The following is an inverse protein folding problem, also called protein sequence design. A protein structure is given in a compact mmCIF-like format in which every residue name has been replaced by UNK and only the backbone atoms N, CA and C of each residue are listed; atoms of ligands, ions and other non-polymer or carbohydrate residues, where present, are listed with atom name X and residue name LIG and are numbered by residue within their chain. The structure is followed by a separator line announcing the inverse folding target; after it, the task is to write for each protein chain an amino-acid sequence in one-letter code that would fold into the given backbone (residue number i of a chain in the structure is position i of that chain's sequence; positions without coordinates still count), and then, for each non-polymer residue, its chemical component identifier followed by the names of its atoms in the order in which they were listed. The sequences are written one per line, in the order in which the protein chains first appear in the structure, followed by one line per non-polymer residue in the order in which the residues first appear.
data_IF_057673129973
#
_entry.id   IF_057673129973
#
_cell.length_a   1.000
_cell.length_b   1.000
_cell.length_c   1.000
_cell.angle_alpha   90.00
_cell.angle_beta   90.00
_cell.angle_gamma   90.00
#
_symmetry.space_group_name_H-M   'P 1'
#
loop_
_entity.id
_entity.type
_entity.pdbx_description
1 polymer ?
#
# COMPACT_ATOMS: atom_id res chain seq x y z
N UNK A 1 30.81 -15.95 -55.21
CA UNK A 1 31.98 -16.17 -54.79
C UNK A 1 31.97 -16.59 -52.99
N UNK A 2 32.13 -17.71 -53.07
CA UNK A 2 31.97 -18.54 -51.88
C UNK A 2 33.29 -18.53 -50.43
N UNK A 3 33.04 -17.81 -49.28
CA UNK A 3 34.40 -18.12 -48.86
C UNK A 3 33.70 -19.21 -47.11
N UNK A 4 34.49 -20.41 -47.65
CA UNK A 4 34.48 -21.55 -46.49
C UNK A 4 35.98 -20.83 -45.57
N UNK A 5 35.63 -20.90 -44.18
CA UNK A 5 36.84 -20.47 -43.03
C UNK A 5 36.47 -21.79 -42.24
N UNK A 6 37.06 -22.61 -42.12
CA UNK A 6 37.69 -23.57 -41.31
C UNK A 6 38.81 -23.23 -40.05
N UNK A 7 38.56 -24.25 -39.15
CA UNK A 7 39.55 -24.09 -38.27
C UNK A 7 39.31 -23.52 -36.37
N UNK A 8 39.79 -24.04 -35.91
CA UNK A 8 40.51 -25.24 -35.29
C UNK A 8 39.60 -25.53 -33.70
N UNK A 9 39.76 -26.52 -33.49
CA UNK A 9 39.44 -27.22 -31.82
C UNK A 9 40.47 -27.95 -31.04
N UNK A 10 40.56 -26.66 -29.94
CA UNK A 10 42.06 -27.29 -28.69
C UNK A 10 41.09 -27.98 -27.85
N UNK A 11 41.34 -28.74 -27.71
CA UNK A 11 40.57 -29.43 -26.26
C UNK A 11 41.98 -29.37 -25.26
N UNK A 12 41.70 -28.46 -24.37
CA UNK A 12 42.46 -28.79 -23.31
C UNK A 12 41.89 -29.30 -22.12
N UNK A 13 41.95 -30.31 -21.23
CA UNK A 13 41.80 -30.85 -20.33
C UNK A 13 42.13 -30.55 -19.42
N UNK A 14 40.97 -29.90 -18.16
CA UNK A 14 41.50 -29.41 -16.98
C UNK A 14 41.23 -30.67 -16.18
N UNK A 15 41.86 -31.31 -15.54
CA UNK A 15 41.47 -31.86 -14.15
C UNK A 15 40.88 -30.90 -13.10
N UNK A 16 39.59 -31.14 -13.34
CA UNK A 16 38.80 -29.90 -12.11
C UNK A 16 39.12 -31.10 -10.55
N UNK A 17 39.60 -30.56 -9.62
CA UNK A 17 38.98 -31.93 -8.41
C UNK A 17 38.61 -31.20 -7.90
N UNK A 18 37.13 -32.30 -7.88
CA UNK A 18 35.93 -32.04 -7.25
C UNK A 18 36.58 -31.96 -5.43
N UNK A 19 36.36 -31.20 -4.75
CA UNK A 19 36.44 -30.78 -3.26
C UNK A 19 35.18 -30.43 -2.85
N UNK A 20 34.31 -31.67 -2.15
CA UNK A 20 33.44 -31.82 -1.82
C UNK A 20 33.71 -31.03 -0.20
N UNK A 21 34.05 -29.73 -0.30
CA UNK A 21 33.49 -28.83 0.77
C UNK A 21 32.29 -28.81 1.34
N UNK A 22 31.89 -29.60 2.33
CA UNK A 22 30.50 -30.08 2.51
C UNK A 22 30.39 -28.32 3.50
N UNK A 23 29.41 -27.95 2.44
CA UNK A 23 28.43 -26.55 3.25
C UNK A 23 28.21 -26.70 4.41
N UNK A 24 28.93 -26.08 5.69
CA UNK A 24 28.64 -26.23 6.86
C UNK A 24 26.89 -25.64 6.61
N UNK A 25 26.23 -26.57 7.32
CA UNK A 25 24.68 -25.96 7.10
C UNK A 25 24.70 -25.09 7.72
N UNK A 26 24.30 -23.66 7.47
CA UNK A 26 23.86 -22.64 7.75
C UNK A 26 22.80 -22.74 8.71
N UNK A 27 23.12 -22.51 10.00
CA UNK A 27 21.75 -22.74 11.25
C UNK A 27 20.61 -22.20 10.72
N UNK A 28 19.88 -22.51 10.45
CA UNK A 28 18.13 -22.08 10.08
C UNK A 28 18.06 -20.60 11.06
N UNK A 29 17.00 -19.92 10.50
CA UNK A 29 16.90 -19.01 11.63
C UNK A 29 15.83 -19.09 12.70
N UNK A 30 15.93 -18.55 13.62
CA UNK A 30 15.14 -18.94 14.76
C UNK A 30 13.80 -18.83 14.32
N UNK A 31 12.39 -19.11 14.56
CA UNK A 31 11.18 -18.23 14.50
C UNK A 31 10.98 -17.23 14.78
N UNK A 32 10.07 -16.73 14.67
CA UNK A 32 9.99 -15.34 15.48
C UNK A 32 9.20 -15.44 16.75
N UNK A 33 9.25 -14.73 17.38
CA UNK A 33 8.82 -14.35 18.78
C UNK A 33 7.09 -14.08 18.59
N UNK A 34 6.12 -14.91 19.44
CA UNK A 34 5.13 -14.49 18.84
C UNK A 34 4.20 -14.04 20.12
N UNK A 35 5.10 -12.94 20.90
CA UNK A 35 4.33 -12.52 22.27
C UNK A 35 3.85 -11.21 22.02
N UNK A 36 3.08 -10.64 20.18
CA UNK A 36 2.31 -9.67 20.18
C UNK A 36 0.92 -10.27 20.28
N UNK A 37 0.61 -11.64 20.23
CA UNK A 37 -0.53 -12.65 20.20
C UNK A 37 -1.27 -12.28 21.23
N UNK A 38 -0.16 -12.28 22.56
CA UNK A 38 -1.27 -11.53 23.68
C UNK A 38 -1.75 -10.03 24.25
N UNK A 39 -1.21 -9.40 23.26
CA UNK A 39 -2.29 -8.20 22.93
C UNK A 39 -3.49 -8.02 23.01
N UNK A 40 -4.19 -7.13 23.98
CA UNK A 40 -5.69 -7.43 23.66
C UNK A 40 -6.46 -6.02 22.54
N UNK A 41 -6.13 -6.22 21.55
CA UNK A 41 -6.40 -5.47 20.38
C UNK A 41 -7.69 -4.87 20.83
N UNK A 42 -8.50 -5.44 21.59
CA UNK A 42 -10.14 -4.88 21.49
C UNK A 42 -10.28 -3.84 23.12
N UNK A 43 -9.45 -4.04 23.49
CA UNK A 43 -9.31 -2.93 24.38
C UNK A 43 -7.71 -2.00 24.32
N UNK A 44 -7.35 -1.66 23.05
CA UNK A 44 -5.81 -0.80 23.12
C UNK A 44 -6.40 0.47 22.56
N UNK A 45 -5.63 1.28 22.37
CA UNK A 45 -5.85 2.43 21.68
C UNK A 45 -4.97 2.73 20.21
N UNK A 46 -6.12 3.36 19.40
CA UNK A 46 -5.79 3.24 17.94
C UNK A 46 -6.09 4.93 17.37
N UNK A 47 -5.15 4.60 16.35
CA UNK A 47 -5.43 6.17 15.71
C UNK A 47 -6.03 5.51 14.72
N UNK A 48 -6.96 6.17 13.93
CA UNK A 48 -7.71 6.36 13.12
C UNK A 48 -7.38 7.08 12.06
N UNK A 49 -7.04 7.10 10.98
CA UNK A 49 -6.34 7.84 9.77
C UNK A 49 -7.60 8.17 9.05
N UNK A 50 -8.89 7.09 9.11
CA UNK A 50 -10.14 8.09 7.86
C UNK A 50 -11.19 9.33 8.61
N UNK A 51 -11.11 9.25 10.21
CA UNK A 51 -11.87 10.49 11.29
C UNK A 51 -10.19 11.15 11.11
N UNK A 52 -8.78 10.64 11.21
CA UNK A 52 -8.18 11.81 11.98
C UNK A 52 -8.02 11.92 13.53
N UNK A 53 -8.41 10.41 14.26
CA UNK A 53 -8.66 10.54 15.42
C UNK A 53 -7.86 9.79 16.64
N UNK A 54 -7.28 9.28 17.36
CA UNK A 54 -7.24 8.51 18.37
C UNK A 54 -8.57 8.03 19.52
N UNK A 55 -8.61 6.73 19.31
CA UNK A 55 -9.74 6.23 20.01
C UNK A 55 -9.70 4.82 20.82
N UNK A 56 -9.67 4.77 22.16
CA UNK A 56 -9.85 3.98 22.82
C UNK A 56 -10.56 2.75 22.90
N UNK A 57 -10.45 1.89 22.10
CA UNK A 57 -11.87 0.40 22.26
C UNK A 57 -11.80 0.33 23.61
N UNK A 58 -13.04 -0.66 23.83
CA UNK A 58 -13.39 -1.45 25.30
C UNK A 58 -13.96 -2.49 24.63
N UNK A 59 -13.76 -3.59 25.05
CA UNK A 59 -14.24 -4.98 24.23
C UNK A 59 -14.36 -5.06 22.80
N UNK A 60 -14.00 -3.96 22.00
CA UNK A 60 -13.53 -4.46 20.61
C UNK A 60 -14.73 -3.17 20.23
N UNK A 61 -14.90 -2.28 20.77
CA UNK A 61 -15.84 -1.08 20.53
C UNK A 61 -15.66 0.21 21.40
N UNK A 62 -15.81 0.95 20.09
CA UNK A 62 -15.70 2.74 20.43
C UNK A 62 -16.94 3.63 20.02
N UNK A 63 -17.51 4.42 20.64
CA UNK A 63 -17.95 5.62 20.20
C UNK A 63 -17.68 6.85 20.81
N UNK A 64 -18.01 8.01 19.88
CA UNK A 64 -17.37 9.12 20.45
C UNK A 64 -18.23 10.37 19.29
N UNK A 65 -18.08 11.23 19.84
CA UNK A 65 -18.19 12.73 19.29
C UNK A 65 -17.41 13.40 18.46
N UNK A 66 -17.55 13.48 17.45
CA UNK A 66 -17.17 14.15 16.64
C UNK A 66 -17.41 15.44 16.26
N UNK A 67 -16.86 16.16 15.62
CA UNK A 67 -17.52 17.56 15.32
C UNK A 67 -19.36 17.32 14.74
N UNK A 68 -20.07 17.45 15.65
CA UNK A 68 -21.30 17.36 15.28
C UNK A 68 -21.94 17.62 13.72
N UNK A 69 -22.01 18.68 13.26
CA UNK A 69 -21.48 19.50 12.15
C UNK A 69 -21.40 18.29 10.88
N UNK A 70 -20.54 17.54 11.25
CA UNK A 70 -19.61 16.93 10.12
C UNK A 70 -20.14 15.48 10.03
N UNK A 71 -20.57 14.78 11.48
CA UNK A 71 -20.46 14.05 12.10
C UNK A 71 -21.65 13.66 12.86
N UNK A 72 -23.03 13.90 12.30
CA UNK A 72 -24.60 13.86 13.20
C UNK A 72 -24.46 12.58 13.57
N UNK A 73 -25.07 12.16 14.75
CA UNK A 73 -24.71 11.10 15.46
C UNK A 73 -23.63 10.35 15.98
N UNK A 74 -22.29 11.01 15.88
CA UNK A 74 -20.64 10.81 16.31
C UNK A 74 -20.25 9.81 15.21
N UNK A 75 -18.96 9.25 15.86
CA UNK A 75 -18.67 7.79 15.23
C UNK A 75 -18.46 7.13 15.94
N UNK A 76 -18.72 5.77 15.11
CA UNK A 76 -18.50 4.25 15.91
C UNK A 76 -17.68 3.61 15.44
N UNK A 77 -16.23 2.60 16.30
CA UNK A 77 -15.73 1.99 15.77
C UNK A 77 -15.90 0.45 15.75
N UNK A 78 -15.41 -0.34 15.48
CA UNK A 78 -15.89 -1.69 15.77
C UNK A 78 -14.09 -2.85 15.22
N UNK A 79 -13.98 -3.48 16.08
CA UNK A 79 -12.40 -4.17 15.90
C UNK A 79 -13.15 -5.22 14.72
N UNK A 80 -12.78 -5.92 13.63
CA UNK A 80 -12.88 -6.96 12.64
C UNK A 80 -12.47 -8.08 13.16
N UNK A 81 -12.48 -8.93 12.81
CA UNK A 81 -12.13 -10.55 12.73
C UNK A 81 -10.41 -10.80 13.28
N UNK A 82 -10.25 -11.84 13.14
CA UNK A 82 -9.05 -12.37 13.47
C UNK A 82 -8.34 -11.74 13.04
N UNK A 83 -6.78 -11.23 13.81
CA UNK A 83 -5.68 -10.66 13.21
C UNK A 83 -4.53 -11.55 12.12
N UNK A 84 -4.15 -11.26 11.16
CA UNK A 84 -3.18 -11.71 10.75
C UNK A 84 -1.86 -11.16 11.33
N UNK A 85 -0.86 -12.64 11.56
CA UNK A 85 0.63 -12.51 12.37
C UNK A 85 1.68 -13.07 11.42
N UNK A 86 2.74 -12.07 11.64
CA UNK A 86 3.92 -12.36 10.61
C UNK A 86 4.77 -11.18 11.17
N UNK A 87 6.31 -11.98 11.05
CA UNK A 87 7.30 -10.74 11.04
C UNK A 87 7.41 -9.83 10.06
N UNK A 88 7.08 -8.83 10.08
CA UNK A 88 6.95 -7.76 9.02
C UNK A 88 8.36 -7.25 8.28
N UNK A 89 9.24 -6.51 9.74
CA UNK A 89 10.26 -5.79 9.14
C UNK A 89 11.18 -6.38 9.80
N UNK A 90 11.02 -7.64 9.97
CA UNK A 90 12.31 -8.18 9.92
C UNK A 90 13.16 -8.41 11.12
N UNK A 91 12.56 -8.14 12.24
CA UNK A 91 13.06 -7.71 13.78
C UNK A 91 13.25 -8.89 14.45
N UNK A 92 12.63 -10.26 13.78
CA UNK A 92 12.42 -11.60 14.99
C UNK A 92 11.61 -11.56 15.26
N UNK A 93 10.76 -10.97 15.63
CA UNK A 93 9.64 -10.76 16.38
C UNK A 93 7.90 -10.86 15.16
N UNK A 94 7.09 -11.37 15.76
CA UNK A 94 5.49 -11.18 14.89
C UNK A 94 5.30 -10.22 14.99
N UNK A 95 4.82 -9.62 14.49
CA UNK A 95 3.90 -8.05 13.69
C UNK A 95 2.40 -9.04 13.97
N UNK A 96 1.35 -7.77 13.40
CA UNK A 96 -0.32 -8.05 13.76
C UNK A 96 -0.34 -6.94 12.34
N UNK A 97 -1.35 -7.64 11.47
CA UNK A 97 -2.50 -7.01 10.94
C UNK A 97 -3.92 -6.93 11.57
N UNK A 98 -4.19 -5.72 11.43
CA UNK A 98 -5.89 -6.20 12.60
C UNK A 98 -6.80 -4.76 11.97
N UNK A 99 -7.78 -5.34 11.77
CA UNK A 99 -9.08 -4.86 11.22
C UNK A 99 -10.28 -3.95 11.86
N UNK A 100 -10.02 -2.70 11.57
CA UNK A 100 -10.86 -1.57 12.06
C UNK A 100 -12.11 -0.96 11.04
N UNK A 101 -13.34 -1.39 11.57
CA UNK A 101 -14.20 -0.37 11.11
C UNK A 101 -14.61 0.76 11.67
N UNK A 102 -14.35 1.68 11.03
CA UNK A 102 -14.72 2.65 11.38
C UNK A 102 -16.35 3.47 10.61
N UNK A 103 -17.01 3.75 11.40
CA UNK A 103 -18.44 4.71 10.50
C UNK A 103 -19.11 5.93 11.40
N UNK A 104 -19.48 7.16 10.90
CA UNK A 104 -19.93 8.63 11.57
C UNK A 104 -20.41 9.15 10.17
N UNK A 105 -21.57 9.80 10.12
CA UNK A 105 -22.62 10.34 9.10
C UNK A 105 -22.86 9.73 7.72
N UNK A 106 -22.42 10.38 6.74
CA UNK A 106 -21.86 9.55 5.84
C UNK A 106 -20.84 8.71 5.40
N UNK A 107 -19.71 8.93 6.37
CA UNK A 107 -18.48 8.11 6.10
C UNK A 107 -18.34 6.76 7.19
N UNK A 108 -17.77 5.70 6.04
CA UNK A 108 -17.64 4.65 6.47
C UNK A 108 -16.19 3.93 5.67
N UNK A 109 -15.81 3.33 6.70
CA UNK A 109 -14.55 2.86 6.15
C UNK A 109 -14.24 1.36 6.92
N UNK A 110 -13.51 0.47 6.17
CA UNK A 110 -12.67 -0.96 6.39
C UNK A 110 -11.32 -0.39 6.51
N UNK A 111 -10.33 -0.43 7.03
CA UNK A 111 -9.13 -0.52 7.33
C UNK A 111 -8.11 -1.66 8.30
N UNK A 112 -7.52 -2.07 7.44
CA UNK A 112 -6.66 -2.62 8.37
C UNK A 112 -5.20 -2.06 9.16
N UNK A 113 -4.58 -2.07 9.77
CA UNK A 113 -3.50 -1.60 10.67
C UNK A 113 -2.62 -2.63 10.61
N UNK A 114 -1.00 -2.10 10.54
CA UNK A 114 -0.33 -2.98 10.82
C UNK A 114 -0.04 -2.31 12.33
N UNK A 115 0.55 -3.54 13.32
CA UNK A 115 0.92 -3.35 14.73
C UNK A 115 2.15 -3.64 14.90
N UNK A 116 3.24 -3.26 15.34
CA UNK A 116 4.55 -3.99 15.51
C UNK A 116 5.15 -4.27 17.09
N UNK A 117 5.48 -5.05 17.43
CA UNK A 117 6.07 -5.68 18.20
C UNK A 117 7.32 -5.04 18.58
N UNK A 118 6.96 -4.04 19.50
CA UNK A 118 8.72 -3.27 19.91
C UNK A 118 8.84 -3.01 21.50
N UNK A 119 9.97 -3.02 21.94
CA UNK A 119 10.40 -2.85 23.16
C UNK A 119 8.97 -3.61 24.47
N UNK A 120 8.67 -4.78 23.80
CA UNK A 120 7.99 -5.87 24.68
C UNK A 120 6.18 -4.87 24.42
N UNK A 121 6.24 -4.44 23.59
CA UNK A 121 4.54 -3.57 23.40
C UNK A 121 4.58 -3.81 22.12
N UNK A 122 3.32 -3.82 21.97
CA UNK A 122 2.59 -3.13 20.12
C UNK A 122 2.23 -2.06 20.23
N UNK A 123 3.13 -1.56 19.01
CA UNK A 123 2.49 0.10 18.22
C UNK A 123 2.13 -0.05 16.94
N UNK A 124 1.15 0.70 16.75
CA UNK A 124 0.61 1.04 15.67
C UNK A 124 1.21 1.82 14.54
N UNK A 125 1.18 1.24 13.08
CA UNK A 125 1.86 1.84 12.17
C UNK A 125 0.70 3.26 11.63
N UNK A 126 0.57 4.14 11.96
CA UNK A 126 -0.31 4.86 11.59
C UNK A 126 -1.32 4.72 10.26
N UNK A 127 -0.48 5.26 9.35
CA UNK A 127 -1.09 4.56 8.16
C UNK A 127 -1.90 3.20 8.16
N UNK A 128 -2.75 3.14 7.37
CA UNK A 128 -3.17 1.68 7.35
C UNK A 128 -2.94 0.58 5.95
N UNK A 129 -2.23 -0.59 6.28
CA UNK A 129 -1.91 -1.14 5.10
C UNK A 129 -2.77 -1.50 3.66
N UNK A 130 -4.22 -1.26 4.02
CA UNK A 130 -5.33 -1.10 3.54
C UNK A 130 -6.56 -0.69 3.85
N UNK A 131 -7.00 0.72 3.21
CA UNK A 131 -8.54 0.85 3.62
C UNK A 131 -9.38 0.86 2.74
N UNK A 132 -10.45 0.98 2.65
CA UNK A 132 -11.65 1.22 1.24
C UNK A 132 -12.74 1.67 2.48
N UNK A 133 -13.51 2.86 1.54
CA UNK A 133 -14.65 3.67 2.11
C UNK A 133 -16.17 2.84 1.64
N UNK A 134 -16.91 3.20 1.88
CA UNK A 134 -18.48 2.90 2.02
C UNK A 134 -18.70 2.25 0.22
N UNK A 135 -18.12 3.51 -0.94
CA UNK A 135 -18.62 2.88 -1.96
C UNK A 135 -16.83 2.46 -3.21
N UNK A 136 -15.61 2.14 -2.01
CA UNK A 136 -15.35 0.99 -2.89
C UNK A 136 -15.35 -0.13 -2.37
N UNK A 137 -14.90 -1.09 -3.10
CA UNK A 137 -15.64 -2.95 -2.94
C UNK A 137 -14.86 -2.94 -1.68
N UNK A 138 -15.19 -4.24 -1.31
CA UNK A 138 -14.99 -4.63 0.16
C UNK A 138 -13.31 -5.62 0.16
N UNK A 139 -13.09 -5.58 1.09
CA UNK A 139 -11.71 -6.16 1.50
C UNK A 139 -12.04 -7.80 1.22
N UNK A 140 -12.04 -8.41 0.81
CA UNK A 140 -12.31 -9.83 0.74
C UNK A 140 -11.55 -10.96 1.78
N UNK A 141 -10.44 -10.53 1.93
CA UNK A 141 -9.48 -11.17 2.85
C UNK A 141 -8.05 -10.38 3.20
N UNK A 142 -7.38 -10.62 4.16
CA UNK A 142 -6.49 -9.84 4.62
C UNK A 142 -5.42 -11.37 5.33
N UNK A 143 -4.75 -11.79 5.19
CA UNK A 143 -3.76 -13.35 5.38
C UNK A 143 -2.31 -12.78 5.87
N UNK A 144 -1.53 -13.50 6.73
CA UNK A 144 -0.45 -13.66 6.61
C UNK A 144 0.24 -14.23 5.70
N UNK A 145 1.61 -13.97 5.25
CA UNK A 145 2.61 -14.19 4.38
C UNK A 145 4.38 -13.90 5.10
N UNK A 146 5.40 -14.73 4.63
CA UNK A 146 6.25 -14.54 5.48
C UNK A 146 6.96 -13.19 4.73
N UNK A 147 7.26 -12.25 5.69
CA UNK A 147 7.40 -11.02 5.45
C UNK A 147 6.39 -9.98 5.05
N UNK A 148 5.25 -10.55 4.86
CA UNK A 148 4.29 -10.01 4.53
C UNK A 148 2.94 -10.03 4.70
N UNK A 149 1.81 -9.05 4.63
CA UNK A 149 0.44 -9.10 4.58
C UNK A 149 0.25 -9.49 3.71
N UNK A 150 -0.76 -10.37 2.76
CA UNK A 150 -1.64 -10.38 1.65
C UNK A 150 -2.46 -9.74 1.18
N UNK A 151 -3.75 -9.05 0.66
CA UNK A 151 -4.49 -8.52 0.75
C UNK A 151 -5.24 -8.83 -0.77
N UNK A 152 -6.36 -9.04 -0.63
CA UNK A 152 -7.59 -9.16 -1.67
C UNK A 152 -8.64 -8.36 -1.22
N UNK A 153 -9.03 -7.36 -2.35
CA UNK A 153 -9.88 -6.93 -2.37
C UNK A 153 -10.83 -6.64 -3.86
N UNK A 154 -12.17 -5.58 -3.86
CA UNK A 154 -12.52 -5.53 -5.11
C UNK A 154 -12.54 -4.28 -5.25
N UNK A 155 -12.28 -3.76 -6.49
CA UNK A 155 -12.33 -2.26 -7.04
C UNK A 155 -13.62 -2.28 -7.90
N UNK A 156 -13.95 -0.84 -7.92
CA UNK A 156 -15.01 -0.99 -9.09
C UNK A 156 -14.37 -0.65 -10.66
N UNK A 157 -14.56 -1.69 -11.23
CA UNK A 157 -14.06 -1.31 -13.16
C UNK A 157 -14.82 -0.50 -13.81
N UNK A 158 -15.98 -0.06 -13.42
CA UNK A 158 -16.70 0.80 -14.47
C UNK A 158 -17.17 1.73 -14.14
N UNK A 159 -17.27 3.05 -14.96
CA UNK A 159 -17.97 3.89 -14.64
C UNK A 159 -19.53 3.69 -13.74
N UNK A 160 -20.07 2.72 -14.83
CA UNK A 160 -21.47 2.13 -14.08
C UNK A 160 -21.50 1.47 -12.75
N UNK A 161 -20.80 1.09 -12.48
CA UNK A 161 -20.99 0.62 -10.85
C UNK A 161 -21.07 1.39 -9.86
N UNK A 162 -21.91 0.98 -9.14
CA UNK A 162 -22.83 1.85 -8.22
C UNK A 162 -22.02 1.81 -6.67
N UNK A 163 -21.86 2.60 -5.95
CA UNK A 163 -21.58 2.51 -4.39
C UNK A 163 -22.27 1.21 -3.59
N UNK A 164 -23.51 0.91 -4.70
CA UNK A 164 -24.22 -0.44 -3.58
C UNK A 164 -23.75 -1.53 -4.43
N UNK A 165 -22.48 -1.67 -5.83
CA UNK A 165 -22.41 -2.92 -5.88
C UNK A 165 -21.10 -3.23 -5.49
N UNK A 166 -20.47 -2.51 -4.96
CA UNK A 166 -19.25 -2.58 -3.85
C UNK A 166 -18.10 -3.62 -5.38
N UNK A 167 -17.96 -2.99 -6.11
CA UNK A 167 -17.06 -3.43 -7.05
C UNK A 167 -17.38 -4.79 -7.60
N UNK A 168 -16.19 -4.94 -9.00
CA UNK A 168 -16.40 -6.37 -9.04
C UNK A 168 -14.88 -6.66 -10.08
N UNK A 169 -13.80 -5.74 -9.82
CA UNK A 169 -12.47 -6.15 -10.41
C UNK A 169 -11.86 -6.52 -9.26
N UNK A 170 -11.44 -7.68 -8.74
CA UNK A 170 -10.52 -8.48 -7.93
C UNK A 170 -8.91 -7.80 -8.06
N UNK A 171 -8.84 -7.12 -6.93
CA UNK A 171 -7.47 -6.67 -6.90
C UNK A 171 -6.66 -7.89 -5.56
N UNK A 172 -5.13 -8.24 -5.76
CA UNK A 172 -4.50 -9.13 -5.13
C UNK A 172 -2.97 -8.23 -4.79
N UNK A 173 -2.24 -7.96 -4.09
CA UNK A 173 -1.42 -7.52 -3.90
C UNK A 173 -1.00 -7.41 -2.24
N UNK A 174 0.66 -7.69 -1.87
CA UNK A 174 1.04 -7.75 -0.93
C UNK A 174 1.66 -6.26 -0.23
N UNK A 175 1.63 -6.48 0.72
CA UNK A 175 1.97 -5.11 1.65
C UNK A 175 2.74 -5.86 2.99
N UNK A 176 4.51 -4.80 2.72
CA UNK A 176 5.63 -4.70 3.61
C UNK A 176 5.86 -3.46 4.47
N UNK A 177 6.40 -3.18 4.77
CA UNK A 177 6.73 -2.13 5.80
C UNK A 177 8.51 -1.63 4.74
N UNK A 178 8.30 -0.28 4.45
CA UNK A 178 9.80 -0.08 4.31
C UNK A 178 9.81 1.58 4.96
N UNK A 179 10.85 1.68 6.36
CA UNK A 179 11.25 3.07 6.84
C UNK A 179 9.90 3.54 7.58
N UNK A 180 9.26 2.54 8.08
CA UNK A 180 7.74 2.85 8.92
C UNK A 180 6.74 3.00 8.11
N UNK A 181 6.60 2.68 6.75
CA UNK A 181 5.91 3.32 5.59
C UNK A 181 5.36 2.05 5.26
N UNK A 182 3.68 1.62 5.52
CA UNK A 182 3.03 0.50 4.51
C UNK A 182 3.23 0.92 3.31
N UNK A 183 3.76 -0.05 2.36
CA UNK A 183 4.12 0.13 1.19
C UNK A 183 3.80 -1.20 0.37
N UNK A 184 2.83 -1.12 -0.81
CA UNK A 184 3.00 -2.39 -1.53
C UNK A 184 4.04 -3.27 -1.89
N UNK A 185 4.39 -4.52 -2.13
CA UNK A 185 5.86 -5.16 -2.02
C UNK A 185 6.14 -6.05 -3.40
N UNK A 186 4.17 -6.25 -3.48
CA UNK A 186 4.18 -7.79 -4.77
C UNK A 186 2.72 -6.92 -5.09
N UNK A 187 2.24 -7.63 -6.30
CA UNK A 187 3.37 -7.24 -7.72
C UNK A 187 4.36 -6.15 -7.96
N UNK A 188 4.37 -5.06 -7.56
CA UNK A 188 5.14 -3.95 -8.37
C UNK A 188 5.46 -3.33 -6.58
N UNK A 189 6.46 -2.89 -6.60
CA UNK A 189 6.54 -1.52 -5.62
C UNK A 189 5.63 -0.47 -6.01
N UNK A 190 5.37 -0.16 -4.27
CA UNK A 190 4.31 1.48 -4.76
C UNK A 190 3.50 1.93 -3.66
N UNK A 191 2.58 2.42 -3.49
CA UNK A 191 1.61 2.72 -2.52
C UNK A 191 0.59 1.83 -2.19
N UNK A 192 -0.10 1.45 -1.10
CA UNK A 192 -0.92 1.08 -0.97
C UNK A 192 -2.54 1.10 -1.70
N UNK A 193 -2.39 2.23 -1.93
CA UNK A 193 -3.61 2.45 -2.57
C UNK A 193 -3.47 2.25 -3.96
N UNK A 194 -4.89 1.25 -5.04
CA UNK A 194 -5.25 0.98 -6.27
C UNK A 194 -4.82 1.61 -7.56
N UNK A 195 -4.71 2.91 -7.23
CA UNK A 195 -4.64 3.75 -8.60
C UNK A 195 -5.76 3.41 -9.67
N UNK A 196 -7.20 3.04 -9.30
CA UNK A 196 -7.95 2.85 -9.87
C UNK A 196 -8.32 3.43 -10.96
N UNK A 197 -8.40 2.78 -12.50
CA UNK A 197 -8.10 4.11 -13.96
C UNK A 197 -9.77 4.31 -13.51
N UNK A 198 -11.02 3.82 -12.69
CA UNK A 198 -12.27 4.63 -12.78
C UNK A 198 -12.24 6.00 -12.09
N UNK A 199 -11.07 6.08 -11.34
CA UNK A 199 -11.03 7.49 -10.80
C UNK A 199 -9.87 8.51 -11.10
N UNK A 200 -8.95 7.60 -11.65
CA UNK A 200 -7.74 8.51 -12.33
C UNK A 200 -7.71 8.75 -13.81
N UNK A 201 -9.15 9.14 -14.36
CA UNK A 201 -9.34 9.12 -15.72
C UNK A 201 -9.27 11.01 -16.40
N UNK A 202 -8.26 11.42 -15.77
CA UNK A 202 -7.80 12.92 -16.65
C UNK A 202 -6.60 12.65 -17.03
N UNK A 203 -6.24 12.91 -18.21
CA UNK A 203 -4.55 12.98 -18.50
C UNK A 203 -4.26 14.13 -18.02
N UNK A 204 -2.54 13.90 -17.81
CA UNK A 204 -1.88 15.60 -17.44
C UNK A 204 -0.49 15.31 -18.45
N UNK A 205 -0.14 16.03 -18.87
CA UNK A 205 1.14 16.21 -19.49
C UNK A 205 2.59 16.99 -18.28
N UNK A 206 3.10 16.43 -17.70
CA UNK A 206 3.92 17.14 -16.11
C UNK A 206 5.03 17.80 -17.17
N UNK A 207 5.18 19.12 -16.45
CA UNK A 207 5.95 20.20 -17.15
C UNK A 207 7.74 19.78 -16.80
N UNK A 208 7.78 18.65 -16.03
CA UNK A 208 9.13 18.48 -15.87
C UNK A 208 9.56 17.40 -15.33
N UNK A 209 10.68 16.61 -14.80
CA UNK A 209 10.59 15.31 -13.74
C UNK A 209 9.53 15.06 -12.69
N UNK A 210 8.97 13.76 -12.49
CA UNK A 210 8.19 13.95 -11.04
C UNK A 210 8.41 12.62 -10.58
N UNK A 211 9.14 12.88 -8.96
CA UNK A 211 9.16 11.78 -8.12
C UNK A 211 8.05 11.23 -7.73
N UNK A 212 7.56 9.99 -7.92
CA UNK A 212 6.22 9.23 -7.44
C UNK A 212 6.92 9.05 -6.14
N UNK A 213 5.80 9.14 -5.36
CA UNK A 213 5.97 8.08 -3.67
C UNK A 213 4.90 7.42 -3.06
N UNK A 214 5.25 6.41 -2.21
CA UNK A 214 4.19 5.39 -1.73
C UNK A 214 3.39 5.98 -0.61
N UNK A 215 2.92 7.46 -0.70
CA UNK A 215 2.42 8.45 0.20
C UNK A 215 2.61 9.92 0.03
N UNK A 216 1.63 10.26 0.10
CA UNK A 216 1.08 11.92 -0.23
C UNK A 216 2.63 12.29 0.84
N UNK A 217 3.60 12.86 1.37
CA UNK A 217 4.65 13.16 2.18
C UNK A 217 5.92 12.92 1.28
N UNK A 218 6.63 14.28 1.42
CA UNK A 218 7.88 14.19 1.32
C UNK A 218 9.17 13.33 1.54
N UNK A 219 8.82 13.05 2.90
CA UNK A 219 9.81 12.01 3.45
C UNK A 219 9.39 10.41 3.19
N UNK A 220 8.09 9.98 2.63
CA UNK A 220 7.38 8.77 2.07
C UNK A 220 8.18 8.13 1.13
N UNK A 221 8.94 6.90 1.03
CA UNK A 221 9.53 6.23 0.02
C UNK A 221 9.32 6.59 -0.99
N UNK A 222 10.13 7.05 -2.03
CA UNK A 222 10.15 6.64 -3.34
C UNK A 222 10.11 5.71 -4.58
N UNK A 223 8.86 5.47 -4.98
CA UNK A 223 8.23 4.59 -5.83
C UNK A 223 9.75 3.78 -6.76
N UNK A 224 10.15 4.89 -7.50
CA UNK A 224 10.90 4.52 -8.56
C UNK A 224 11.66 6.15 -8.66
N UNK A 225 13.16 6.14 -9.22
CA UNK A 225 13.71 7.69 -9.31
C UNK A 225 13.31 8.37 -9.97
N UNK A 226 13.29 9.37 -10.27
CA UNK A 226 12.79 10.97 -10.54
C UNK A 226 13.30 10.84 -11.96
N UNK A 227 11.99 10.90 -12.80
CA UNK A 227 11.86 10.79 -14.42
C UNK A 227 10.82 11.96 -14.69
N UNK A 228 10.95 12.02 -16.07
CA UNK A 228 9.54 12.37 -17.20
C UNK A 228 8.78 10.94 -17.39
N UNK A 229 7.18 11.95 -17.15
CA UNK A 229 6.37 10.68 -17.83
C UNK A 229 5.57 11.73 -18.99
N UNK A 230 5.37 10.54 -19.98
CA UNK A 230 4.79 10.98 -21.31
C UNK A 230 3.32 11.46 -20.98
N UNK A 231 2.97 10.99 -19.70
CA UNK A 231 1.49 11.30 -19.39
C UNK A 231 1.23 10.68 -18.23
N UNK A 232 0.50 11.28 -17.15
CA UNK A 232 -0.28 10.70 -15.85
C UNK A 232 -1.74 11.14 -16.21
N UNK A 233 -2.15 9.64 -15.46
CA UNK A 233 -4.01 9.97 -15.13
C UNK A 233 -3.86 10.89 -14.02
N UNK A 234 -4.97 11.38 -13.49
CA UNK A 234 -5.39 12.15 -12.17
C UNK A 234 -6.95 12.31 -12.23
N UNK A 235 -6.93 12.46 -10.77
CA UNK A 235 -8.58 12.36 -10.73
C UNK A 235 -8.90 13.80 -11.23
N UNK A 236 -10.12 14.05 -11.21
CA UNK A 236 -10.77 15.42 -12.14
C UNK A 236 -10.88 16.21 -11.03
N UNK A 237 -10.88 16.10 -9.87
CA UNK A 237 -10.78 17.48 -8.61
C UNK A 237 -9.07 17.88 -8.61
N UNK A 238 -7.99 17.30 -9.65
CA UNK A 238 -7.18 18.03 -9.56
C UNK A 238 -6.96 19.34 -10.09
N UNK A 239 -7.93 18.77 -11.43
CA UNK A 239 -7.54 20.23 -12.62
C UNK A 239 -8.63 20.83 -12.26
N UNK A 240 -9.95 20.42 -11.39
CA UNK A 240 -11.20 21.57 -11.22
C UNK A 240 -11.05 23.04 -10.92
N UNK A 241 -11.31 23.89 -11.89
CA UNK A 241 -11.13 25.42 -11.31
C UNK A 241 -12.29 25.40 -10.30
N UNK A 242 -12.83 25.38 -10.26
CA UNK A 242 -14.00 24.93 -9.48
C UNK A 242 -13.93 24.14 -7.55
N UNK A 243 -12.70 24.90 -7.08
CA UNK A 243 -12.34 25.01 -6.18
C UNK A 243 -13.17 25.22 -4.74
N UNK A 244 -14.19 23.87 -4.07
CA UNK A 244 -14.85 24.35 -2.77
C UNK A 244 -14.14 25.91 -2.04
N UNK A 245 -14.72 27.07 -1.48
CA UNK A 245 -14.02 27.81 -1.05
C UNK A 245 -13.68 27.62 -0.30
N UNK A 246 -12.37 27.41 0.73
CA UNK A 246 -12.13 27.21 1.87
C UNK A 246 -11.39 25.38 2.38
N UNK A 247 -11.45 24.75 1.18
CA UNK A 247 -10.32 23.71 1.10
C UNK A 247 -9.25 24.40 0.58
N UNK A 248 -8.06 23.98 1.40
CA UNK A 248 -6.67 23.86 0.68
C UNK A 248 -6.96 22.79 -0.46
N UNK A 249 -6.13 22.70 -1.32
CA UNK A 249 -6.15 20.92 -1.55
C UNK A 249 -4.94 20.34 -1.00
N UNK A 250 -4.86 19.15 -1.02
CA UNK A 250 -3.97 18.40 -0.60
C UNK A 250 -2.75 18.31 -1.66
N UNK A 251 -1.33 18.84 -1.30
CA UNK A 251 -0.18 19.10 -2.35
C UNK A 251 0.01 17.74 -2.67
N UNK A 252 -0.50 16.88 -2.64
CA UNK A 252 -0.10 15.95 -3.10
C UNK A 252 -1.82 15.07 -3.90
N UNK A 253 -1.04 14.32 -4.82
CA UNK A 253 -2.08 13.44 -5.29
C UNK A 253 -2.50 12.08 -6.21
N UNK A 254 -3.08 11.12 -5.62
CA UNK A 254 -2.73 9.94 -6.12
C UNK A 254 -2.62 10.11 -7.52
N UNK A 255 -1.81 9.70 -8.48
CA UNK A 255 -1.59 9.44 -10.03
C UNK A 255 -1.25 8.04 -10.45
N UNK A 256 -1.72 7.57 -11.86
CA UNK A 256 -1.07 6.80 -12.50
C UNK A 256 -0.11 7.21 -13.31
N UNK A 257 1.01 6.72 -13.21
CA UNK A 257 1.90 7.16 -14.63
C UNK A 257 1.88 6.70 -15.65
N UNK A 258 1.99 6.90 -17.10
CA UNK A 258 2.31 6.34 -17.85
C UNK A 258 3.62 5.87 -18.61
N UNK A 259 4.29 4.79 -18.72
CA UNK A 259 6.02 4.98 -19.22
C UNK A 259 5.72 4.92 -20.40
N UNK A 260 7.03 5.21 -21.11
CA UNK A 260 7.26 5.49 -22.58
C UNK A 260 6.26 3.74 -23.82
N UNK A 261 6.07 4.10 -24.35
CA UNK A 261 5.95 2.71 -25.04
C UNK A 261 6.54 2.02 -25.31
N UNK A 262 7.89 2.50 -25.77
CA UNK A 262 9.05 1.08 -26.02
C UNK A 262 9.68 0.40 -24.84
N UNK A 263 9.04 1.03 -23.56
CA UNK A 263 9.04 0.22 -22.42
C UNK A 263 8.01 -0.37 -22.20
N UNK A 264 7.08 -1.04 -23.29
CA UNK A 264 5.81 -1.55 -23.11
C UNK A 264 4.83 -1.10 -22.34
N UNK A 265 3.49 -1.70 -22.14
CA UNK A 265 2.39 -1.16 -21.00
C UNK A 265 3.07 -1.12 -19.86
N UNK A 266 3.80 -0.38 -19.17
CA UNK A 266 4.31 -0.09 -17.60
C UNK A 266 3.40 1.24 -17.51
N UNK A 267 2.14 0.70 -16.63
CA UNK A 267 1.83 2.09 -15.89
C UNK A 267 2.13 1.70 -14.16
N UNK A 268 2.80 3.29 -13.61
CA UNK A 268 3.32 3.10 -12.21
C UNK A 268 2.57 4.20 -11.32
N UNK A 269 1.39 2.98 -10.64
CA UNK A 269 0.94 4.17 -9.56
C UNK A 269 1.62 4.40 -8.25
N UNK A 270 0.99 5.87 -8.03
CA UNK A 270 2.26 6.80 -7.03
C UNK A 270 1.58 7.95 -6.42
N UNK A 271 2.44 8.88 -5.57
CA UNK A 271 1.58 10.18 -4.89
C UNK A 271 2.84 10.82 -5.43
N UNK A 272 2.10 11.74 -6.39
CA UNK A 272 2.75 13.52 -6.94
C UNK A 272 2.67 14.21 -6.02
N UNK A 273 3.20 15.29 -6.31
CA UNK A 273 3.59 16.41 -5.41
C UNK A 273 2.60 17.74 -6.66
N UNK A 274 1.58 18.39 -6.42
CA UNK A 274 0.94 19.25 -7.47
C UNK A 274 1.69 20.05 -8.03
N UNK A 275 2.87 21.05 -7.59
CA UNK A 275 3.98 21.87 -8.34
C UNK A 275 4.99 20.52 -9.34
N UNK A 276 4.41 19.33 -9.01
CA UNK A 276 5.33 18.46 -10.14
C UNK A 276 4.32 17.98 -11.42
N UNK A 277 3.15 18.51 -11.25
CA UNK A 277 1.90 17.96 -12.17
C UNK A 277 1.35 19.11 -13.04
N UNK A 278 1.31 20.77 -12.48
CA UNK A 278 1.19 21.19 -13.32
C UNK A 278 1.83 22.62 -13.08
N UNK A 279 2.11 23.34 -14.01
CA UNK A 279 2.78 24.61 -14.29
C UNK A 279 2.40 25.33 -13.40
N UNK A 280 3.34 26.22 -13.08
CA UNK A 280 3.33 27.53 -11.82
C UNK A 280 2.47 28.69 -12.74
#
# INVERSE_FOLDING_TARGET
MAGKRVLAAAAVGALLAAGCSAERGRPSPAPPSQEIRATDFADAEWHDAVFGTTVRLVGGRAAGGLDPVFYPGGVSWRLLDAPAYTDIDGDGDEDAAVGLRSAGGQTAATSWYLWLWQDGRAVQVRRPAVSVSRCEGPIESVTAKPGAIGVRLLVAGSPQDTCASGGSVPVTFEVGLRDGWPVRTSPAFGPVETCNPRDLTTELTPPGEVQLRVAGDPSAPAVADRTRYPAVLVDDLVVNPYRLPGRKPTDWHLVLALLPADSGPREVCGWAHVDELLPR
#
